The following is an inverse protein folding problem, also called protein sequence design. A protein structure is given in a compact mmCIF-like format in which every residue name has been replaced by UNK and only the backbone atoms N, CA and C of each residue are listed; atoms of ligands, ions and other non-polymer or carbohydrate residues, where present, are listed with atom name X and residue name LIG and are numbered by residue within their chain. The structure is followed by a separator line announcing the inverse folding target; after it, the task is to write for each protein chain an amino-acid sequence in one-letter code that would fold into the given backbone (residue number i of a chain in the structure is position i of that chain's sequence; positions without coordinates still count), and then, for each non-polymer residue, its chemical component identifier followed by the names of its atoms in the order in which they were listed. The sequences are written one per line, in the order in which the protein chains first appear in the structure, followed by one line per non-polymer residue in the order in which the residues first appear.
data_IF_208483966309
#
_entry.id   IF_208483966309
#
_cell.length_a   1.000
_cell.length_b   1.000
_cell.length_c   1.000
_cell.angle_alpha   90.00
_cell.angle_beta   90.00
_cell.angle_gamma   90.00
#
_symmetry.space_group_name_H-M   'P 1'
#
loop_
_entity.id
_entity.type
_entity.pdbx_description
1 polymer ?
#
# COMPACT_ATOMS: atom_id res chain seq x y z
N UNK A 1 -7.47 19.96 7.08
CA UNK A 1 -7.57 21.16 5.83
C UNK A 1 -6.03 21.89 6.09
N UNK A 2 -6.13 21.35 4.40
CA UNK A 2 -4.08 21.72 4.67
C UNK A 2 -3.48 21.89 3.00
N UNK A 3 -3.04 22.47 2.73
CA UNK A 3 -2.50 22.74 1.65
C UNK A 3 -1.48 21.04 1.12
N UNK A 4 -1.72 20.74 0.07
CA UNK A 4 -1.08 19.69 -0.89
C UNK A 4 -0.31 20.14 -1.65
N UNK A 5 1.32 19.72 -1.43
CA UNK A 5 2.60 20.07 -2.00
C UNK A 5 3.13 19.47 -2.11
N UNK A 6 3.62 18.75 -3.78
CA UNK A 6 4.09 17.15 -4.66
C UNK A 6 4.92 17.87 -5.15
N UNK A 7 6.33 17.37 -4.05
CA UNK A 7 7.63 17.85 -4.76
C UNK A 7 8.41 16.41 -4.92
N UNK A 8 9.19 16.82 -6.47
CA UNK A 8 9.83 15.88 -6.55
C UNK A 8 11.53 16.24 -6.75
N UNK A 9 12.43 15.34 -6.23
CA UNK A 9 13.78 15.87 -5.96
C UNK A 9 14.56 14.92 -7.62
N UNK A 10 15.47 15.27 -8.44
CA UNK A 10 16.39 14.63 -8.85
C UNK A 10 17.74 14.47 -9.15
N UNK A 11 18.19 13.80 -8.86
CA UNK A 11 19.81 14.05 -8.79
C UNK A 11 20.13 14.33 -10.35
N UNK A 12 19.60 14.89 -11.10
CA UNK A 12 19.74 15.50 -12.73
C UNK A 12 20.79 16.91 -12.56
N UNK A 13 21.58 16.87 -13.54
CA UNK A 13 21.91 18.26 -13.93
C UNK A 13 21.50 19.81 -13.60
N UNK A 14 20.43 19.85 -13.50
CA UNK A 14 18.96 20.51 -12.68
C UNK A 14 19.11 20.08 -11.32
N UNK A 15 20.08 20.07 -10.41
CA UNK A 15 19.77 19.80 -8.68
C UNK A 15 19.53 20.63 -8.51
N UNK A 16 18.15 19.92 -7.95
CA UNK A 16 16.32 21.00 -7.81
C UNK A 16 15.43 20.32 -7.24
N UNK A 17 14.62 21.04 -6.15
CA UNK A 17 13.58 20.26 -5.79
C UNK A 17 12.50 20.59 -6.67
N UNK A 18 11.78 20.02 -7.80
CA UNK A 18 10.86 20.35 -8.52
C UNK A 18 9.20 20.33 -8.15
N UNK A 19 8.47 21.18 -8.09
CA UNK A 19 7.05 21.12 -7.81
C UNK A 19 6.48 20.16 -8.87
N UNK A 20 5.47 19.14 -8.42
CA UNK A 20 4.68 18.80 -9.30
C UNK A 20 3.10 18.88 -9.34
N UNK A 21 2.67 19.58 -7.84
CA UNK A 21 1.61 19.44 -8.05
C UNK A 21 1.22 20.19 -6.74
N UNK A 22 0.49 21.00 -6.85
CA UNK A 22 -0.15 22.21 -5.50
C UNK A 22 -1.45 22.66 -5.56
N UNK A 23 -2.17 21.76 -4.48
CA UNK A 23 -3.58 22.06 -4.46
C UNK A 23 -3.84 22.71 -2.76
N UNK A 24 -3.96 23.80 -3.10
CA UNK A 24 -4.55 24.41 -1.90
C UNK A 24 -5.91 24.01 -1.13
N UNK A 25 -6.02 24.19 -0.10
CA UNK A 25 -7.28 23.48 0.84
C UNK A 25 -7.87 22.48 0.94
N UNK A 26 -6.79 21.30 0.72
CA UNK A 26 -7.30 19.99 0.48
C UNK A 26 -7.63 19.63 1.15
N UNK A 27 -9.18 19.01 1.47
CA UNK A 27 -9.35 17.74 2.61
C UNK A 27 -9.15 16.56 1.91
N UNK A 28 -8.54 15.64 2.97
CA UNK A 28 -8.14 14.54 2.77
C UNK A 28 -8.82 13.47 3.52
N UNK A 29 -9.75 12.92 3.60
CA UNK A 29 -9.94 11.71 4.73
C UNK A 29 -9.78 10.33 3.98
N UNK A 30 -9.28 9.74 5.08
CA UNK A 30 -9.55 8.56 4.56
C UNK A 30 -10.14 7.49 6.01
N UNK A 31 -11.04 6.43 5.21
CA UNK A 31 -11.38 6.04 6.76
C UNK A 31 -11.20 4.30 6.09
N UNK A 32 -10.92 3.73 7.39
CA UNK A 32 -10.28 2.09 7.17
C UNK A 32 -11.37 1.22 7.64
N UNK A 33 -12.41 0.76 6.98
CA UNK A 33 -12.93 -0.67 8.35
C UNK A 33 -12.54 -1.92 7.63
N UNK A 34 -12.13 -2.73 9.36
CA UNK A 34 -11.32 -4.02 8.88
C UNK A 34 -12.51 -4.73 9.08
N UNK A 35 -12.91 -5.61 8.11
CA UNK A 35 -14.12 -6.06 8.05
C UNK A 35 -13.29 -7.78 8.08
N UNK A 36 -14.03 -8.30 9.50
CA UNK A 36 -13.68 -9.54 9.67
C UNK A 36 -14.81 -10.82 9.19
N UNK A 37 -14.68 -11.90 9.80
CA UNK A 37 -15.80 -13.09 9.37
C UNK A 37 -17.09 -13.02 10.29
N UNK A 38 -16.54 -12.50 11.58
CA UNK A 38 -17.46 -12.57 12.50
C UNK A 38 -16.99 -10.89 13.06
N UNK A 39 -18.02 -10.76 14.16
CA UNK A 39 -18.19 -9.84 14.90
C UNK A 39 -16.41 -8.93 15.15
N UNK A 40 -16.43 -7.36 14.55
CA UNK A 40 -15.09 -7.10 14.97
C UNK A 40 -15.35 -6.14 16.57
N UNK A 41 -16.82 -6.24 17.01
CA UNK A 41 -16.31 -5.32 17.70
C UNK A 41 -16.75 -5.86 19.42
N UNK A 42 -17.03 -7.51 18.97
CA UNK A 42 -16.98 -8.42 19.83
C UNK A 42 -15.90 -9.49 20.13
N UNK A 43 -14.45 -8.85 21.11
CA UNK A 43 -13.56 -9.80 21.24
C UNK A 43 -13.88 -11.19 22.21
N UNK A 44 -14.75 -10.91 23.14
CA UNK A 44 -15.13 -11.39 24.10
C UNK A 44 -16.10 -12.85 23.56
N UNK A 45 -16.74 -13.16 22.45
CA UNK A 45 -17.41 -14.40 21.90
C UNK A 45 -16.27 -15.32 21.75
N UNK A 46 -14.88 -15.24 21.68
CA UNK A 46 -13.76 -16.15 21.21
C UNK A 46 -13.40 -17.13 22.03
N UNK A 47 -14.04 -18.50 21.50
CA UNK A 47 -13.93 -19.49 22.01
C UNK A 47 -12.64 -20.15 22.32
N UNK A 48 -11.66 -19.57 23.09
CA UNK A 48 -10.42 -20.60 23.42
C UNK A 48 -10.55 -21.77 23.17
N UNK A 49 -9.82 -22.55 22.41
CA UNK A 49 -9.94 -23.90 22.00
C UNK A 49 -8.25 -24.45 22.99
N UNK A 50 -9.02 -25.23 23.81
CA UNK A 50 -7.58 -25.95 24.64
C UNK A 50 -6.71 -26.72 24.04
N UNK A 51 -5.55 -26.59 23.58
CA UNK A 51 -4.53 -27.40 22.67
C UNK A 51 -4.72 -28.65 23.13
N UNK A 52 -4.66 -28.85 24.59
CA UNK A 52 -4.82 -30.27 24.70
C UNK A 52 -5.86 -31.36 24.88
N UNK A 53 -7.19 -30.98 24.60
CA UNK A 53 -8.29 -31.32 24.17
C UNK A 53 -8.74 -31.81 22.73
N UNK A 54 -7.60 -31.53 21.82
CA UNK A 54 -8.15 -31.59 20.72
C UNK A 54 -7.36 -32.44 20.14
N UNK A 55 -8.13 -33.52 19.33
CA UNK A 55 -7.45 -34.47 18.13
C UNK A 55 -6.81 -34.24 16.91
N UNK A 56 -5.78 -35.00 16.48
CA UNK A 56 -5.12 -34.21 15.43
C UNK A 56 -5.87 -33.95 14.25
N UNK A 57 -6.87 -34.77 14.00
CA UNK A 57 -7.78 -34.61 12.64
C UNK A 57 -8.77 -33.68 12.62
N UNK A 58 -9.18 -33.00 13.94
CA UNK A 58 -9.77 -32.11 13.90
C UNK A 58 -9.06 -30.56 13.77
N UNK A 59 -8.96 -29.62 12.47
CA UNK A 59 -8.67 -28.71 12.61
C UNK A 59 -8.47 -26.74 13.51
N UNK A 60 -9.30 -26.94 14.31
CA UNK A 60 -9.53 -25.87 15.27
C UNK A 60 -8.43 -25.12 16.05
N UNK A 61 -7.06 -25.30 15.38
CA UNK A 61 -5.76 -24.50 15.99
C UNK A 61 -6.03 -23.16 16.18
N UNK A 62 -7.12 -22.48 15.72
CA UNK A 62 -7.39 -21.22 15.51
C UNK A 62 -8.47 -20.23 16.38
N UNK A 63 -8.60 -20.10 17.51
CA UNK A 63 -9.78 -19.70 18.17
C UNK A 63 -9.94 -17.86 17.54
N UNK A 64 -9.19 -17.59 16.81
CA UNK A 64 -9.66 -16.49 16.49
C UNK A 64 -9.58 -15.95 15.20
N UNK A 65 -9.77 -17.39 14.00
CA UNK A 65 -10.04 -17.71 12.69
C UNK A 65 -11.06 -16.98 11.88
N UNK A 66 -12.15 -16.38 12.89
CA UNK A 66 -13.23 -15.50 12.59
C UNK A 66 -12.97 -14.18 12.67
N UNK A 67 -12.20 -13.54 13.95
CA UNK A 67 -11.64 -12.22 14.07
C UNK A 67 -10.63 -11.72 13.05
N UNK A 68 -9.70 -12.87 12.40
CA UNK A 68 -8.85 -12.63 11.40
C UNK A 68 -9.19 -11.35 10.66
N UNK A 69 -8.44 -10.51 10.00
CA UNK A 69 -8.99 -9.67 8.85
C UNK A 69 -9.21 -10.30 7.62
N UNK A 70 -10.10 -10.75 7.03
CA UNK A 70 -9.98 -10.61 5.50
C UNK A 70 -10.10 -9.65 4.66
N UNK A 71 -10.65 -8.80 5.13
CA UNK A 71 -11.18 -7.73 4.35
C UNK A 71 -10.81 -6.18 4.66
N UNK A 72 -10.01 -5.21 4.05
CA UNK A 72 -10.13 -3.80 4.49
C UNK A 72 -11.06 -2.91 3.64
N UNK A 73 -12.20 -2.64 4.45
CA UNK A 73 -12.64 -1.63 3.57
C UNK A 73 -12.32 -0.26 4.00
N UNK A 74 -11.51 0.36 2.32
CA UNK A 74 -10.66 1.46 2.37
C UNK A 74 -11.26 2.86 1.48
N UNK A 75 -11.60 3.20 1.97
CA UNK A 75 -12.78 4.78 1.50
C UNK A 75 -11.62 5.76 1.67
N UNK A 76 -11.24 6.58 0.60
CA UNK A 76 -10.57 7.48 0.11
C UNK A 76 -11.56 8.98 -0.73
N UNK A 77 -11.53 9.88 0.63
CA UNK A 77 -12.10 11.23 0.21
C UNK A 77 -11.11 12.54 -0.51
N UNK A 78 -11.57 13.19 -1.54
CA UNK A 78 -10.57 14.62 -1.59
C UNK A 78 -12.05 15.58 -1.97
N UNK A 79 -12.20 16.63 -1.02
CA UNK A 79 -12.55 17.48 -0.97
C UNK A 79 -11.38 18.77 -1.38
N UNK A 80 -11.90 19.93 -2.38
CA UNK A 80 -11.31 20.92 -2.22
C UNK A 80 -12.52 22.07 -1.91
N UNK A 81 -12.12 22.67 -0.71
CA UNK A 81 -13.15 23.98 -0.58
C UNK A 81 -13.16 25.12 -1.28
N UNK A 82 -13.74 26.08 -1.96
CA UNK A 82 -13.48 27.39 -2.75
C UNK A 82 -12.33 27.69 -1.96
N UNK A 83 -11.53 28.19 -3.09
CA UNK A 83 -9.91 28.76 -2.68
C UNK A 83 -9.94 30.34 -2.19
N UNK A 84 -10.66 30.50 -0.85
CA UNK A 84 -10.69 32.16 -0.51
C UNK A 84 -9.73 32.62 -0.53
N UNK A 85 -8.00 32.00 -1.06
CA UNK A 85 -6.56 32.77 -1.07
C UNK A 85 -6.40 33.08 -2.48
N UNK A 86 -7.41 32.60 -3.75
CA UNK A 86 -7.22 33.51 -5.37
C UNK A 86 -6.11 32.48 -5.83
N UNK A 87 -5.48 30.89 -5.17
CA UNK A 87 -4.40 30.41 -5.77
C UNK A 87 -4.95 29.51 -6.70
N UNK A 88 -5.24 29.33 -7.88
CA UNK A 88 -5.80 27.83 -8.49
C UNK A 88 -4.92 26.71 -8.25
N UNK A 89 -5.58 25.16 -8.46
CA UNK A 89 -4.18 24.42 -8.16
C UNK A 89 -3.60 24.15 -9.72
N UNK A 90 -2.52 23.43 -9.52
CA UNK A 90 -1.63 23.74 -10.46
C UNK A 90 -0.81 22.72 -10.43
N UNK A 91 -0.65 22.01 -11.43
CA UNK A 91 0.35 20.72 -11.65
C UNK A 91 1.48 21.45 -13.01
N UNK A 92 2.65 20.91 -12.69
CA UNK A 92 3.62 20.48 -13.59
C UNK A 92 4.29 19.83 -13.83
N UNK A 93 3.91 19.28 -15.28
CA UNK A 93 4.41 18.19 -16.03
C UNK A 93 5.78 17.93 -16.59
N UNK A 94 6.48 17.48 -16.04
CA UNK A 94 7.88 17.26 -16.29
C UNK A 94 8.26 16.02 -17.16
N UNK A 95 9.05 15.92 -18.09
CA UNK A 95 9.25 14.37 -19.14
C UNK A 95 9.74 13.60 -18.13
N UNK A 96 11.02 13.54 -17.28
CA UNK A 96 10.89 12.59 -16.41
C UNK A 96 9.61 12.18 -15.18
N UNK A 97 9.01 12.97 -14.94
CA UNK A 97 7.63 12.46 -14.26
C UNK A 97 6.81 11.75 -15.21
N UNK A 98 6.83 11.86 -16.04
CA UNK A 98 6.03 11.04 -16.94
C UNK A 98 6.59 9.73 -17.14
N UNK A 99 8.09 9.92 -17.36
CA UNK A 99 8.71 8.24 -17.08
C UNK A 99 8.79 7.45 -15.86
N UNK A 100 8.72 8.72 -14.68
CA UNK A 100 8.27 7.69 -13.32
C UNK A 100 7.01 7.58 -13.23
N UNK A 101 5.88 7.94 -13.82
CA UNK A 101 4.53 7.93 -14.13
C UNK A 101 4.34 6.42 -14.65
N UNK A 102 5.18 6.05 -15.87
CA UNK A 102 5.18 4.58 -16.51
C UNK A 102 5.67 4.33 -15.86
N UNK A 103 6.52 3.90 -15.22
CA UNK A 103 7.44 3.19 -13.99
C UNK A 103 6.27 2.63 -12.75
N UNK A 104 5.84 3.70 -12.19
CA UNK A 104 4.76 3.24 -11.30
C UNK A 104 3.44 2.70 -11.60
N UNK A 105 2.94 3.27 -12.56
CA UNK A 105 2.35 2.39 -13.73
C UNK A 105 2.54 0.66 -13.49
N UNK A 106 3.67 0.27 -14.13
CA UNK A 106 4.06 -0.93 -14.21
C UNK A 106 4.02 -1.77 -13.23
N UNK A 107 4.57 -1.25 -11.94
CA UNK A 107 4.55 -1.58 -10.36
C UNK A 107 3.50 -1.57 -9.78
N UNK A 108 2.76 -0.73 -10.10
CA UNK A 108 1.15 -1.42 -9.30
C UNK A 108 0.72 -2.02 -10.21
N UNK A 109 0.65 -2.18 -11.53
CA UNK A 109 -0.19 -3.09 -12.40
C UNK A 109 0.46 -4.83 -12.46
N UNK A 110 1.70 -4.74 -12.22
CA UNK A 110 2.28 -5.79 -12.24
C UNK A 110 1.98 -6.27 -10.55
N UNK A 111 0.66 -7.36 -10.68
CA UNK A 111 0.97 -8.29 -9.15
C UNK A 111 2.54 -8.85 -8.94
N UNK A 112 2.90 -8.50 -7.94
CA UNK A 112 4.15 -8.71 -7.17
C UNK A 112 4.24 -10.08 -7.00
N UNK A 113 4.74 -11.15 -7.96
CA UNK A 113 5.28 -12.81 -7.80
C UNK A 113 6.32 -11.96 -6.37
N UNK A 114 5.72 -13.12 -5.32
CA UNK A 114 6.76 -12.94 -3.98
C UNK A 114 7.73 -14.02 -5.03
N UNK A 115 8.80 -13.24 -5.40
CA UNK A 115 10.23 -13.96 -5.59
C UNK A 115 10.91 -14.56 -4.44
N UNK A 116 10.79 -15.59 -4.04
CA UNK A 116 12.07 -16.31 -3.22
C UNK A 116 12.76 -16.31 -4.06
N UNK A 117 13.90 -15.63 -4.14
CA UNK A 117 15.57 -15.01 -4.42
C UNK A 117 16.39 -15.16 -3.37
N UNK A 118 17.65 -16.34 -3.71
CA UNK A 118 18.76 -15.84 -3.23
C UNK A 118 18.42 -16.80 -2.37
N UNK A 119 20.09 -17.13 -1.32
CA UNK A 119 20.51 -17.92 -0.15
C UNK A 119 19.71 -18.44 0.48
N UNK A 120 18.87 -16.92 1.46
CA UNK A 120 17.97 -17.13 1.97
C UNK A 120 16.75 -17.96 1.95
N UNK A 121 16.32 -18.19 0.65
CA UNK A 121 15.19 -19.53 0.30
C UNK A 121 15.61 -20.64 -0.82
N UNK A 122 16.57 -20.56 -0.28
CA UNK A 122 17.22 -21.48 -0.62
C UNK A 122 17.31 -22.02 -2.66
N UNK A 123 16.93 -20.77 -2.99
CA UNK A 123 16.96 -20.46 -4.37
C UNK A 123 18.47 -20.13 -5.04
N UNK A 124 19.24 -20.32 -4.82
CA UNK A 124 20.21 -20.04 -5.77
C UNK A 124 20.03 -20.00 -7.18
N UNK A 125 20.16 -18.87 -8.05
CA UNK A 125 20.71 -19.25 -9.32
C UNK A 125 21.51 -19.95 -9.83
N UNK A 126 21.54 -20.97 -10.98
CA UNK A 126 22.76 -21.67 -11.30
C UNK A 126 23.36 -20.34 -12.19
N UNK A 127 24.59 -20.27 -12.46
CA UNK A 127 25.39 -19.19 -13.35
C UNK A 127 25.39 -19.90 -14.59
N UNK A 128 25.16 -19.19 -15.76
CA UNK A 128 25.01 -19.53 -16.78
C UNK A 128 26.73 -19.50 -17.34
N UNK A 129 26.20 -20.68 -17.71
CA UNK A 129 27.58 -22.05 -18.25
C UNK A 129 28.21 -20.25 -19.04
N UNK A 130 29.46 -20.50 -18.91
CA UNK A 130 30.82 -20.17 -20.05
C UNK A 130 30.82 -20.79 -21.07
N UNK A 131 30.01 -20.57 -22.31
CA UNK A 131 30.89 -21.38 -23.52
C UNK A 131 31.26 -20.62 -23.85
N UNK A 132 32.92 -21.41 -23.73
CA UNK A 132 34.06 -20.76 -24.28
C UNK A 132 34.04 -21.48 -25.64
#
# INVERSE_FOLDING_TARGET
HGDLNLFFETASKYNGVCHVLQIPGLNFEISMDWLSFGDQFDHHSVVIVNREKLKPEDNPHDSYTMFRGNRLLLSMSFSVNEVTNGQPPRCFIYTNLIKLVDRLKSCMSRIARPIRRGAVFNRIRPRKPLFG
#
